data_IF_007784619041
#
_entry.id   IF_007784619041
#
_cell.length_a   1.000
_cell.length_b   1.000
_cell.length_c   1.000
_cell.angle_alpha   90.00
_cell.angle_beta   90.00
_cell.angle_gamma   90.00
#
_symmetry.space_group_name_H-M   'P 1'
#
loop_
_entity.id
_entity.type
_entity.pdbx_description
1 polymer ?
#
# COMPACT_ATOMS: atom_id res chain seq x y z
N UNK A 1 5.66 67.81 -13.99
CA UNK A 1 6.01 67.95 -12.80
C UNK A 1 5.25 66.00 -12.72
N UNK A 2 6.51 65.38 -12.85
CA UNK A 2 6.42 64.13 -12.82
C UNK A 2 6.39 63.26 -11.08
N UNK A 3 5.17 62.33 -11.07
CA UNK A 3 5.39 61.69 -9.44
C UNK A 3 4.59 60.72 -10.18
N UNK A 4 3.69 59.74 -9.90
CA UNK A 4 4.64 58.52 -9.52
C UNK A 4 4.42 57.32 -9.90
N UNK A 5 5.16 56.45 -10.23
CA UNK A 5 5.04 55.09 -10.93
C UNK A 5 4.47 53.76 -9.88
N UNK A 6 4.30 53.04 -9.66
CA UNK A 6 4.42 51.81 -9.05
C UNK A 6 4.53 50.97 -7.77
N UNK A 7 3.42 50.59 -7.52
CA UNK A 7 3.77 49.07 -6.62
C UNK A 7 2.93 49.26 -5.31
N UNK A 8 1.66 48.88 -5.86
CA UNK A 8 0.60 47.68 -4.95
C UNK A 8 0.64 46.43 -5.38
N UNK A 9 1.24 45.63 -4.84
CA UNK A 9 1.38 44.06 -4.57
C UNK A 9 2.03 43.59 -2.97
N UNK A 10 1.62 42.59 -3.20
CA UNK A 10 0.61 41.45 -3.08
C UNK A 10 -0.48 41.15 -1.99
N UNK A 11 -1.84 41.47 -3.11
CA UNK A 11 -2.63 40.06 -3.23
C UNK A 11 -2.30 38.91 -1.70
N UNK A 12 -3.32 39.11 -1.08
CA UNK A 12 -4.27 37.67 -0.83
C UNK A 12 -3.41 36.75 -0.03
N UNK A 13 -2.50 36.66 1.22
CA UNK A 13 -2.37 35.22 1.54
C UNK A 13 -2.97 34.11 1.29
N UNK A 14 -3.64 33.62 0.37
CA UNK A 14 -3.96 32.33 -0.51
C UNK A 14 -3.46 31.22 0.91
N UNK A 15 -4.03 31.04 1.66
CA UNK A 15 -3.81 29.63 2.67
C UNK A 15 -4.59 28.83 2.33
N UNK A 16 -3.91 28.04 1.11
CA UNK A 16 -4.43 27.10 0.17
C UNK A 16 -4.46 26.12 1.18
N UNK A 17 -5.15 25.90 2.10
CA UNK A 17 -6.10 24.59 2.78
C UNK A 17 -6.23 23.47 1.57
N UNK A 18 -4.85 23.40 1.02
CA UNK A 18 -5.29 22.11 0.35
C UNK A 18 -6.08 20.87 0.97
N UNK A 19 -7.56 21.00 0.78
CA UNK A 19 -8.17 19.51 1.04
C UNK A 19 -7.69 18.78 0.16
N UNK A 20 -6.69 17.78 0.83
CA UNK A 20 -6.09 16.44 0.56
C UNK A 20 -7.08 15.48 0.01
N UNK A 21 -7.42 15.68 -1.78
CA UNK A 21 -8.53 14.49 -2.08
C UNK A 21 -7.61 13.34 -1.60
N UNK A 22 -8.59 12.73 -0.83
CA UNK A 22 -8.36 11.09 -0.58
C UNK A 22 -8.23 10.42 -2.16
N UNK A 23 -7.61 10.21 -2.68
CA UNK A 23 -6.93 8.79 -3.72
C UNK A 23 -7.56 7.88 -3.17
N UNK A 24 -8.27 6.92 -3.94
CA UNK A 24 -8.42 5.27 -4.09
C UNK A 24 -7.96 4.79 -5.31
N UNK A 25 -6.97 3.63 -4.31
CA UNK A 25 -6.16 2.75 -5.02
C UNK A 25 -6.35 1.69 -5.08
N UNK A 26 -6.59 1.07 -6.49
CA UNK A 26 -7.12 -0.49 -6.86
C UNK A 26 -5.71 -1.12 -6.75
N UNK A 27 -5.95 -2.58 -5.99
CA UNK A 27 -5.31 -4.03 -5.76
C UNK A 27 -5.97 -5.25 -6.88
N UNK A 28 -5.62 -5.41 -7.84
CA UNK A 28 -6.56 -6.84 -8.03
C UNK A 28 -5.30 -8.02 -7.47
N UNK A 29 -6.48 -8.89 -7.11
CA UNK A 29 -5.94 -9.88 -6.46
C UNK A 29 -5.90 -11.46 -7.65
N UNK A 30 -5.08 -12.38 -7.95
CA UNK A 30 -4.90 -13.22 -8.49
C UNK A 30 -4.54 -14.37 -7.68
N UNK A 31 -5.00 -15.46 -7.77
CA UNK A 31 -4.71 -16.66 -6.50
C UNK A 31 -3.58 -17.43 -7.14
N UNK A 32 -2.44 -17.97 -6.65
CA UNK A 32 -1.51 -18.33 -6.98
C UNK A 32 -2.12 -20.08 -7.23
N UNK A 33 -2.67 -20.74 -7.55
CA UNK A 33 -3.30 -21.74 -7.76
C UNK A 33 -2.24 -22.75 -8.05
N UNK A 34 -1.97 -23.48 -6.80
CA UNK A 34 -1.12 -25.33 -6.25
C UNK A 34 -1.65 -26.13 -7.21
N UNK A 35 -0.91 -27.24 -7.71
CA UNK A 35 -1.40 -28.34 -8.27
C UNK A 35 -0.22 -29.20 -8.12
N UNK A 36 -1.09 -30.40 -7.69
CA UNK A 36 0.01 -31.26 -7.22
C UNK A 36 0.48 -31.76 -8.26
N UNK A 37 1.15 -33.32 -7.90
CA UNK A 37 2.15 -34.01 -9.18
C UNK A 37 0.99 -34.61 -9.85
N UNK A 38 0.25 -34.68 -9.50
CA UNK A 38 -1.32 -35.80 -9.63
C UNK A 38 -2.08 -34.53 -10.70
N UNK A 39 -1.82 -33.26 -10.97
CA UNK A 39 -2.72 -32.23 -11.44
C UNK A 39 -4.08 -31.70 -10.26
N UNK A 40 -3.88 -32.10 -8.81
CA UNK A 40 -5.24 -31.96 -8.55
C UNK A 40 -4.59 -30.44 -7.42
N UNK A 41 -5.74 -29.61 -7.10
CA UNK A 41 -5.99 -28.42 -6.43
C UNK A 41 -5.08 -28.63 -5.29
N UNK A 42 -3.80 -28.51 -4.90
CA UNK A 42 -2.99 -28.50 -3.78
C UNK A 42 -3.02 -27.32 -2.68
N UNK A 43 -3.96 -26.47 -2.80
CA UNK A 43 -4.97 -25.19 -2.43
C UNK A 43 -4.30 -24.24 -2.95
N UNK A 44 -4.78 -22.90 -2.39
CA UNK A 44 -4.48 -22.00 -2.51
C UNK A 44 -3.10 -21.10 -1.80
N UNK A 45 -2.33 -21.34 -2.76
CA UNK A 45 -0.80 -20.65 -2.31
C UNK A 45 -1.02 -18.65 -1.87
N UNK A 46 0.24 -17.80 -1.76
CA UNK A 46 0.14 -16.50 -1.62
C UNK A 46 -0.98 -16.51 -3.10
N UNK A 47 -1.47 -14.91 -2.94
CA UNK A 47 -2.01 -13.94 -4.23
C UNK A 47 -1.14 -13.11 -4.99
N UNK A 48 -1.35 -13.62 -6.08
CA UNK A 48 -0.30 -12.11 -6.90
C UNK A 48 -1.22 -11.33 -6.98
N UNK A 49 -0.36 -10.03 -6.96
CA UNK A 49 -1.24 -8.67 -6.96
C UNK A 49 -0.85 -7.53 -7.73
N UNK A 50 -1.89 -6.63 -8.53
CA UNK A 50 -1.36 -6.09 -9.05
C UNK A 50 -2.16 -4.76 -9.04
N UNK A 51 -1.30 -3.69 -9.61
CA UNK A 51 -1.37 -2.84 -9.51
C UNK A 51 -1.23 -1.29 -10.56
N UNK A 52 -2.34 -1.30 -11.13
CA UNK A 52 -2.54 -0.23 -12.90
C UNK A 52 -2.38 -1.36 -13.76
N UNK A 53 -2.17 -2.54 -13.45
CA UNK A 53 -2.07 -4.07 -14.13
C UNK A 53 -0.74 -4.58 -14.32
N UNK A 54 0.18 -3.85 -13.06
CA UNK A 54 1.39 -4.17 -13.63
C UNK A 54 1.63 -5.32 -12.00
N UNK A 55 2.48 -6.26 -11.51
CA UNK A 55 2.48 -7.27 -11.20
C UNK A 55 3.23 -6.71 -10.00
N UNK A 56 2.96 -5.94 -8.42
CA UNK A 56 4.04 -5.82 -7.74
C UNK A 56 4.25 -6.96 -6.71
N UNK A 57 3.95 -8.38 -6.77
CA UNK A 57 4.97 -9.72 -6.28
C UNK A 57 3.71 -10.68 -5.71
N UNK A 58 3.96 -10.96 -4.88
CA UNK A 58 3.21 -12.74 -4.50
C UNK A 58 3.00 -11.94 -2.56
N UNK A 59 1.87 -12.48 -1.79
CA UNK A 59 1.79 -12.06 -0.97
C UNK A 59 0.69 -13.07 -0.02
N UNK A 60 0.85 -13.58 0.94
CA UNK A 60 0.12 -14.56 2.13
C UNK A 60 -1.12 -13.44 2.78
N UNK A 61 -0.61 -12.11 2.32
CA UNK A 61 -1.33 -10.57 3.67
C UNK A 61 -1.36 -9.42 2.66
N UNK A 62 -2.37 -9.50 1.08
CA UNK A 62 -2.07 -8.98 -0.09
C UNK A 62 -1.96 -7.38 0.42
N UNK A 63 -3.40 -6.78 1.04
CA UNK A 63 -3.63 -5.38 1.68
C UNK A 63 -2.42 -4.88 2.33
N UNK A 64 -2.04 -5.90 2.63
CA UNK A 64 -0.43 -5.22 3.67
C UNK A 64 0.58 -5.02 3.19
N UNK A 65 0.97 -5.99 2.30
CA UNK A 65 2.03 -5.70 1.80
C UNK A 65 2.15 -4.59 0.27
N UNK A 66 0.91 -4.91 -0.29
CA UNK A 66 0.68 -3.75 -1.09
C UNK A 66 0.34 -2.27 -0.86
N UNK A 67 -0.08 -2.27 0.28
CA UNK A 67 -0.10 -0.66 0.99
C UNK A 67 1.85 -0.53 0.80
N UNK A 68 2.25 -1.16 1.72
CA UNK A 68 3.71 -1.11 2.29
C UNK A 68 4.27 -0.45 0.54
N UNK A 69 4.24 -1.53 -0.17
CA UNK A 69 4.91 -1.10 -1.56
C UNK A 69 4.39 0.12 -2.41
N UNK A 70 3.25 0.62 -2.24
CA UNK A 70 2.83 1.65 -2.83
C UNK A 70 3.22 2.64 -1.82
N UNK A 71 3.60 3.27 -0.60
CA UNK A 71 4.36 3.94 -0.28
C UNK A 71 5.57 4.15 -0.42
N UNK A 72 6.66 2.73 -0.44
CA UNK A 72 7.83 3.07 -0.60
C UNK A 72 8.26 3.57 -1.91
N UNK A 73 7.46 3.63 -2.65
CA UNK A 73 7.16 3.59 -4.31
C UNK A 73 7.20 4.67 -4.41
N UNK A 74 6.33 5.86 -3.53
CA UNK A 74 5.95 7.23 -3.71
C UNK A 74 4.73 7.13 -4.42
N UNK A 75 3.61 6.13 -4.29
CA UNK A 75 2.66 5.78 -5.43
C UNK A 75 1.32 5.92 -4.56
N UNK A 76 1.56 6.60 -3.68
CA UNK A 76 0.21 6.58 -2.36
C UNK A 76 0.30 7.64 -1.46
N UNK A 77 -0.29 8.44 -1.18
CA UNK A 77 -0.23 8.88 0.51
C UNK A 77 -0.78 8.16 1.70
N UNK A 78 0.00 8.45 2.83
CA UNK A 78 -1.14 7.45 3.95
C UNK A 78 -2.02 7.68 4.37
N UNK A 79 -2.90 9.04 3.87
CA UNK A 79 -4.08 9.28 4.06
C UNK A 79 -4.82 8.43 2.98
N UNK A 80 -4.21 7.80 1.87
CA UNK A 80 -5.10 7.73 0.63
C UNK A 80 -6.05 6.24 0.84
N UNK A 81 -6.86 5.56 -0.15
CA UNK A 81 -7.75 4.34 0.51
C UNK A 81 -6.76 3.69 -0.30
N UNK A 82 -6.96 2.25 0.31
CA UNK A 82 -6.82 0.98 -0.50
C UNK A 82 -7.41 0.04 -0.49
N UNK A 83 -8.73 -0.44 -1.65
CA UNK A 83 -9.43 -1.39 -2.16
C UNK A 83 -8.56 -2.46 -2.96
N UNK A 84 -8.70 -4.03 -2.13
CA UNK A 84 -8.64 -5.14 -2.88
C UNK A 84 -9.81 -5.57 -3.26
N UNK A 85 -9.33 -6.09 -4.90
CA UNK A 85 -10.48 -7.05 -5.64
C UNK A 85 -9.57 -8.07 -6.38
N UNK A 86 -11.10 -8.99 -6.22
CA UNK A 86 -11.16 -10.66 -6.55
C UNK A 86 -12.17 -10.99 -7.59
N UNK A 87 -11.64 -11.09 -9.34
CA UNK A 87 -12.33 -11.38 -10.49
C UNK A 87 -13.15 -9.92 -10.28
N UNK A 88 -12.74 -8.83 -10.72
CA UNK A 88 -13.83 -7.61 -10.35
C UNK A 88 -14.46 -7.32 -9.26
N UNK A 89 -14.59 -8.06 -8.24
CA UNK A 89 -15.68 -7.71 -6.63
C UNK A 89 -14.25 -7.00 -5.52
N UNK A 90 -14.67 -6.15 -4.90
CA UNK A 90 -14.25 -5.26 -3.77
C UNK A 90 -14.17 -6.47 -3.02
N UNK A 91 -13.14 -6.95 -2.46
CA UNK A 91 -12.79 -7.94 -1.21
C UNK A 91 -12.47 -7.27 -0.20
N UNK A 92 -11.40 -5.65 0.08
CA UNK A 92 -11.31 -5.62 1.79
C UNK A 92 -10.84 -3.79 1.32
N UNK A 93 -11.22 -3.31 2.28
CA UNK A 93 -10.87 -1.65 1.98
C UNK A 93 -9.99 -0.96 3.35
N UNK A 94 -9.48 -0.02 3.00
CA UNK A 94 -8.52 0.31 4.16
C UNK A 94 -7.53 1.86 4.11
N UNK A 95 -7.07 2.02 4.80
CA UNK A 95 -6.70 3.48 5.04
C UNK A 95 -4.58 2.62 4.47
N UNK A 96 -4.63 2.99 3.47
CA UNK A 96 -2.64 2.82 2.81
C UNK A 96 -1.62 3.62 4.49
N UNK A 97 -1.78 3.97 4.74
CA UNK A 97 -1.06 4.52 6.00
C UNK A 97 -0.93 3.35 7.22
N UNK A 98 -2.40 3.06 7.63
CA UNK A 98 -2.88 2.13 8.24
C UNK A 98 -2.85 0.67 8.29
N UNK A 99 -2.82 0.56 6.73
CA UNK A 99 -2.63 -0.70 6.26
C UNK A 99 -0.95 -1.21 6.31
N UNK A 100 0.16 -0.64 5.96
CA UNK A 100 1.28 -0.48 6.00
C UNK A 100 2.27 -0.72 6.93
N UNK A 101 1.26 -0.60 8.34
CA UNK A 101 1.67 -0.49 9.68
C UNK A 101 1.66 -1.94 10.28
N UNK A 102 0.61 -2.94 9.45
CA UNK A 102 -0.18 -4.05 9.89
C UNK A 102 0.50 -5.04 9.14
N UNK A 103 0.53 -6.48 10.28
CA UNK A 103 0.59 -7.88 9.40
C UNK A 103 -0.18 -8.56 10.14
N UNK A 104 -0.90 -10.06 9.43
CA UNK A 104 -1.42 -10.58 10.12
C UNK A 104 -0.45 -11.95 11.32
N UNK A 105 -0.52 -12.41 11.76
CA UNK A 105 -0.21 -13.30 12.29
C UNK A 105 -0.69 -14.51 12.91
N UNK A 106 -0.26 -15.88 11.97
CA UNK A 106 -0.83 -16.97 12.18
C UNK A 106 -0.33 -17.68 13.85
N UNK A 107 -1.29 -18.19 14.90
CA UNK A 107 -1.01 -18.83 16.19
C UNK A 107 -1.04 -20.10 15.73
N UNK A 108 -0.15 -21.14 16.67
CA UNK A 108 0.09 -22.61 16.33
C UNK A 108 -1.48 -23.10 16.26
N UNK A 109 -2.43 -22.41 17.31
CA UNK A 109 -3.53 -23.03 17.50
C UNK A 109 -4.79 -22.48 16.43
N UNK A 110 -4.02 -21.74 15.41
CA UNK A 110 -5.37 -21.55 14.18
C UNK A 110 -5.73 -20.03 14.34
N UNK A 111 -4.89 -19.40 15.51
CA UNK A 111 -6.23 -17.79 15.06
C UNK A 111 -5.20 -16.88 14.16
N UNK A 112 -6.01 -16.49 13.30
CA UNK A 112 -5.48 -15.53 12.73
C UNK A 112 -5.75 -14.04 13.64
N UNK A 113 -4.69 -13.24 14.14
CA UNK A 113 -4.56 -12.33 14.68
C UNK A 113 -3.73 -10.77 14.05
N UNK A 114 -4.31 -9.84 13.78
CA UNK A 114 -3.82 -8.24 13.28
C UNK A 114 -2.51 -8.29 14.14
N UNK A 115 -1.25 -7.71 13.75
CA UNK A 115 -0.21 -7.20 14.45
C UNK A 115 0.18 -5.97 13.79
N UNK A 116 0.98 -5.59 14.66
CA UNK A 116 2.14 -4.31 14.24
C UNK A 116 2.94 -4.91 13.19
N UNK A 117 3.20 -4.56 12.00
CA UNK A 117 4.20 -4.50 11.57
C UNK A 117 5.54 -4.01 11.93
N UNK A 118 6.85 -4.67 11.83
CA UNK A 118 8.17 -4.45 12.44
C UNK A 118 8.52 -5.24 11.34
N UNK A 119 9.46 -4.42 10.47
CA UNK A 119 10.64 -4.80 9.33
C UNK A 119 11.71 -5.44 10.32
N UNK A 120 12.29 -6.63 9.70
CA UNK A 120 13.37 -6.97 9.98
C UNK A 120 14.63 -6.13 9.91
N UNK A 121 15.41 -5.46 11.26
CA UNK A 121 16.07 -4.86 11.18
C UNK A 121 17.36 -5.68 10.95
N UNK A 122 17.78 -6.52 9.85
CA UNK A 122 18.87 -7.22 9.32
C UNK A 122 20.26 -6.32 10.45
N UNK A 123 20.90 -6.94 11.34
CA UNK A 123 21.37 -6.25 11.91
C UNK A 123 22.77 -5.81 10.90
N UNK A 124 23.22 -4.35 10.89
CA UNK A 124 24.49 -4.01 9.99
C UNK A 124 25.91 -4.32 10.49
N UNK A 125 25.67 -5.49 11.41
CA UNK A 125 27.01 -5.96 11.94
C UNK A 125 28.09 -6.35 10.91
N UNK A 126 27.84 -6.64 9.85
CA UNK A 126 28.66 -7.31 8.98
C UNK A 126 29.72 -6.04 8.23
N UNK A 127 30.12 -5.31 8.35
CA UNK A 127 31.21 -4.72 7.83
C UNK A 127 32.44 -4.43 8.50
N UNK A 128 33.14 -5.60 8.07
CA UNK A 128 34.29 -6.09 8.56
C UNK A 128 35.62 -4.69 7.23
N UNK A 129 36.10 -3.90 8.08
CA UNK A 129 36.81 -3.08 7.66
C UNK A 129 38.21 -3.85 6.49
#
# INVERSE_FOLDING_TARGET
MQTDDTLSAPLDTLSTAIAHQTTSHRIDLEPAYRVDANGRSAGHGKAFMFFEGECIGESHQPAFDAARYLLAKGLALPSDRLTTYRNGKPCLFTVVGRAAKLTVREDVNGGLTIAAYRPFVGDRSQVTE
#
